data_IF_473224683792
#
_entry.id   IF_473224683792
#
_cell.length_a   1.000
_cell.length_b   1.000
_cell.length_c   1.000
_cell.angle_alpha   90.00
_cell.angle_beta   90.00
_cell.angle_gamma   90.00
#
_symmetry.space_group_name_H-M   'P 1'
#
loop_
_entity.id
_entity.type
_entity.pdbx_description
1 polymer ?
#
# COMPACT_ATOMS: atom_id res chain seq x y z
N UNK A 1 -10.49 -21.37 -5.51
CA UNK A 1 -9.63 -20.22 -5.05
C UNK A 1 -11.14 -19.67 -4.45
N UNK A 2 -10.43 -19.26 -3.43
CA UNK A 2 -11.56 -18.30 -2.58
C UNK A 2 -11.90 -17.29 -3.26
N UNK A 3 -11.33 -16.85 -3.26
CA UNK A 3 -11.74 -15.35 -3.83
C UNK A 3 -11.19 -13.82 -3.51
N UNK A 4 -10.46 -14.38 -2.09
CA UNK A 4 -10.50 -13.72 -1.11
C UNK A 4 -8.90 -12.61 -1.68
N UNK A 5 -8.71 -11.66 -1.45
CA UNK A 5 -7.02 -11.33 -2.07
C UNK A 5 -6.06 -10.89 -0.33
N UNK A 6 -5.08 -10.55 -0.62
CA UNK A 6 -4.25 -11.47 0.49
C UNK A 6 -4.21 -9.82 1.45
N UNK A 7 -4.11 -9.71 2.82
CA UNK A 7 -4.55 -8.78 3.55
C UNK A 7 -3.51 -8.40 4.45
N UNK A 8 -2.89 -7.34 4.62
CA UNK A 8 -1.93 -6.80 5.28
C UNK A 8 -2.58 -6.01 6.42
N UNK A 9 -2.72 -6.09 7.54
CA UNK A 9 -2.77 -5.84 9.08
C UNK A 9 -1.60 -5.22 9.95
N UNK A 10 -1.66 -3.55 9.89
CA UNK A 10 -0.10 -3.25 10.08
C UNK A 10 -0.78 -1.30 10.72
N UNK A 11 0.33 -1.30 11.35
CA UNK A 11 0.46 -0.59 12.66
C UNK A 11 1.52 1.31 11.44
N UNK A 12 1.16 2.15 11.05
CA UNK A 12 1.32 3.39 10.35
C UNK A 12 2.37 3.95 11.51
N UNK A 13 3.90 3.87 10.58
CA UNK A 13 5.31 4.31 11.32
C UNK A 13 5.73 4.99 10.85
N UNK A 14 6.40 5.99 10.94
CA UNK A 14 7.03 7.46 10.32
C UNK A 14 8.42 6.04 9.63
N UNK A 15 8.60 6.70 8.72
CA UNK A 15 9.39 5.92 7.36
C UNK A 15 10.25 7.12 6.91
N UNK A 16 11.03 6.72 5.69
CA UNK A 16 12.14 7.89 5.13
C UNK A 16 10.90 8.85 4.14
N UNK A 17 10.81 9.83 3.82
CA UNK A 17 10.31 10.57 3.25
C UNK A 17 10.54 10.88 2.19
N UNK A 18 11.05 10.41 1.38
CA UNK A 18 11.67 10.26 -0.17
C UNK A 18 10.85 10.00 -1.41
N UNK A 19 9.42 9.70 -0.86
CA UNK A 19 8.45 9.80 -1.84
C UNK A 19 7.69 10.46 -1.64
N UNK A 20 7.52 11.64 -0.76
CA UNK A 20 7.17 13.12 -0.04
C UNK A 20 8.03 14.13 -1.61
N UNK A 21 9.08 13.73 -1.09
CA UNK A 21 10.05 14.48 -2.20
C UNK A 21 9.90 15.00 -3.49
N UNK A 22 9.54 13.14 -4.13
CA UNK A 22 8.48 13.04 -5.30
C UNK A 22 7.43 13.59 -6.11
N UNK A 23 6.64 13.92 -4.89
CA UNK A 23 5.13 14.26 -5.11
C UNK A 23 4.35 13.09 -4.72
N UNK A 24 5.15 11.64 -4.33
CA UNK A 24 4.23 11.08 -3.80
C UNK A 24 4.35 10.72 -2.42
N UNK A 25 3.98 11.29 -1.54
CA UNK A 25 4.19 10.72 0.15
C UNK A 25 3.27 8.76 0.26
N UNK A 26 4.42 8.43 0.87
CA UNK A 26 3.46 7.02 1.55
C UNK A 26 3.29 6.77 2.85
N UNK A 27 3.28 6.18 3.03
CA UNK A 27 2.83 5.78 4.55
C UNK A 27 3.27 4.48 4.55
N UNK A 28 4.27 3.99 5.76
CA UNK A 28 5.18 3.40 6.39
C UNK A 28 4.29 2.05 7.30
N UNK A 29 4.32 0.76 6.88
CA UNK A 29 3.68 0.12 7.88
C UNK A 29 4.38 -1.08 8.37
N UNK A 30 4.37 -1.41 9.69
CA UNK A 30 5.54 -1.95 10.57
C UNK A 30 4.28 -3.58 9.97
N UNK A 31 5.55 -4.20 9.95
CA UNK A 31 4.75 -5.74 9.82
C UNK A 31 5.81 -6.49 10.65
N UNK A 32 4.41 -7.08 11.67
CA UNK A 32 5.28 -7.72 12.62
C UNK A 32 4.36 -8.96 12.29
N UNK A 33 4.92 -10.32 12.31
CA UNK A 33 4.29 -11.65 12.99
C UNK A 33 3.00 -11.78 11.93
N UNK A 34 3.77 -11.56 10.35
CA UNK A 34 2.85 -11.46 9.48
C UNK A 34 3.39 -12.46 7.91
N UNK A 35 2.50 -13.24 7.09
CA UNK A 35 3.74 -13.81 5.92
C UNK A 35 3.01 -12.99 5.19
N UNK A 36 4.72 -12.57 4.82
CA UNK A 36 4.89 -11.81 3.70
C UNK A 36 4.81 -12.21 2.61
N UNK A 37 3.63 -11.65 1.74
CA UNK A 37 3.29 -11.32 0.56
C UNK A 37 4.70 -11.54 -0.75
N UNK A 38 4.65 -11.86 -1.98
CA UNK A 38 6.34 -12.09 -2.61
C UNK A 38 5.97 -10.37 -3.09
N UNK A 39 7.68 -10.19 -3.27
CA UNK A 39 8.26 -8.78 -3.17
C UNK A 39 7.84 -7.66 -4.25
N UNK A 40 7.25 -6.62 -4.37
CA UNK A 40 6.98 -6.30 -5.74
C UNK A 40 6.10 -4.83 -5.47
N UNK A 41 5.28 -4.73 -6.56
CA UNK A 41 4.65 -3.34 -6.72
C UNK A 41 3.04 -3.52 -7.18
N UNK A 42 1.95 -3.16 -5.92
CA UNK A 42 0.91 -3.95 -6.02
C UNK A 42 -0.31 -2.99 -6.19
N UNK A 43 -1.77 -3.15 -7.05
CA UNK A 43 -2.58 -1.98 -6.91
C UNK A 43 -3.28 -2.70 -5.36
N UNK A 44 -3.63 -1.65 -4.72
CA UNK A 44 -4.19 -2.42 -2.84
C UNK A 44 -5.56 -1.01 -2.97
N UNK A 45 -5.98 -1.49 -1.85
CA UNK A 45 -7.54 -0.74 -1.39
C UNK A 45 -6.58 -0.85 0.22
N UNK A 46 -7.01 0.25 1.25
CA UNK A 46 -6.68 0.58 2.02
C UNK A 46 -8.33 1.26 3.19
N UNK A 47 -8.20 0.58 4.08
CA UNK A 47 -9.12 0.91 4.92
C UNK A 47 -8.02 1.40 6.28
N UNK A 48 -8.41 2.48 6.89
CA UNK A 48 -8.33 3.15 8.14
C UNK A 48 -8.29 3.05 9.43
N UNK A 49 -8.48 1.90 10.24
CA UNK A 49 -9.26 2.00 11.71
C UNK A 49 -9.57 2.94 12.29
N UNK A 50 -9.97 3.44 12.05
CA UNK A 50 -10.56 4.83 12.52
C UNK A 50 -11.55 5.05 12.50
N UNK A 51 -12.45 5.63 13.35
CA UNK A 51 -13.84 6.53 13.52
C UNK A 51 -13.86 7.34 12.41
N UNK A 52 -12.97 7.88 12.21
CA UNK A 52 -12.64 9.08 11.62
C UNK A 52 -12.65 9.18 10.30
N UNK A 53 -11.98 7.92 9.80
CA UNK A 53 -11.77 7.74 8.59
C UNK A 53 -13.09 6.39 7.81
N UNK A 54 -14.17 7.01 7.31
CA UNK A 54 -15.24 5.95 6.66
C UNK A 54 -14.81 5.27 5.37
N UNK A 55 -14.07 5.73 4.58
CA UNK A 55 -13.83 5.68 2.89
C UNK A 55 -13.10 4.65 3.25
N UNK A 56 -13.04 3.87 2.09
CA UNK A 56 -11.80 2.63 1.42
C UNK A 56 -11.22 3.59 0.67
N UNK A 57 -9.94 3.70 0.52
CA UNK A 57 -9.05 4.29 -0.32
C UNK A 57 -8.48 3.14 -1.41
N UNK A 58 -7.79 3.97 -2.31
CA UNK A 58 -7.15 3.47 -3.54
C UNK A 58 -5.74 3.67 -3.47
N UNK A 59 -5.00 2.73 -3.78
CA UNK A 59 -3.70 3.11 -3.88
C UNK A 59 -2.51 1.77 -4.65
N UNK A 60 -1.35 2.71 -4.14
CA UNK A 60 -0.23 1.38 -5.02
C UNK A 60 0.79 1.08 -3.63
N UNK A 61 0.51 -0.41 -3.34
CA UNK A 61 1.76 -0.74 -2.54
C UNK A 61 3.14 -1.17 -2.68
N UNK A 62 4.31 -1.08 -1.92
CA UNK A 62 5.28 -1.57 -2.20
C UNK A 62 5.75 -2.54 -1.50
N UNK A 63 6.37 -3.68 -1.54
CA UNK A 63 6.61 -4.49 -0.41
C UNK A 63 7.92 -5.13 -0.90
N UNK A 64 8.98 -4.98 -0.07
CA UNK A 64 10.43 -4.98 -0.51
C UNK A 64 11.20 -5.68 1.18
N UNK A 65 12.46 -5.08 0.69
CA UNK A 65 13.31 -5.04 2.24
C UNK A 65 14.04 -3.90 2.32
N UNK A 66 13.85 -3.30 3.69
CA UNK A 66 14.73 -2.35 4.27
C UNK A 66 15.67 -2.89 5.66
N UNK A 67 17.19 -2.25 5.18
CA UNK A 67 18.06 -2.61 6.22
C UNK A 67 17.07 -1.71 7.36
N UNK A 68 17.35 -2.40 8.40
CA UNK A 68 17.00 -1.93 9.96
C UNK A 68 18.18 -2.48 10.91
N UNK A 69 18.92 -1.92 11.46
CA UNK A 69 19.69 -2.20 12.59
C UNK A 69 20.92 -3.75 11.77
N UNK A 70 21.34 -3.83 10.66
CA UNK A 70 21.94 -4.84 10.28
C UNK A 70 20.99 -5.94 10.03
N UNK A 71 19.72 -5.69 9.94
CA UNK A 71 19.29 -7.08 9.05
C UNK A 71 18.44 -6.60 8.25
N UNK A 72 17.90 -7.55 7.32
CA UNK A 72 17.10 -7.10 6.26
C UNK A 72 15.44 -7.51 7.07
N UNK A 73 14.94 -6.44 6.84
CA UNK A 73 13.54 -6.43 7.52
C UNK A 73 12.49 -6.73 6.54
N UNK A 74 11.11 -7.21 6.15
CA UNK A 74 9.84 -6.94 5.61
C UNK A 74 9.54 -5.84 5.28
N UNK A 75 9.23 -4.45 4.59
CA UNK A 75 9.22 -3.54 4.73
C UNK A 75 7.57 -3.34 3.38
N UNK A 76 6.57 -2.44 4.02
CA UNK A 76 5.35 -2.08 3.05
C UNK A 76 5.49 -0.32 3.16
N UNK A 77 5.60 0.15 2.32
CA UNK A 77 5.07 1.09 1.65
C UNK A 77 3.97 1.52 0.46
N UNK A 78 3.15 2.46 1.32
CA UNK A 78 1.16 2.87 0.59
C UNK A 78 1.36 3.93 0.35
N UNK A 79 1.30 3.88 -1.37
CA UNK A 79 0.96 5.61 -1.95
C UNK A 79 -0.88 5.72 -1.75
N UNK A 80 -1.60 6.57 -1.36
CA UNK A 80 -2.92 6.56 -1.03
C UNK A 80 -3.27 7.54 -2.05
N UNK A 81 -4.10 7.34 -2.95
CA UNK A 81 -4.54 8.54 -3.51
C UNK A 81 -5.42 9.34 -3.50
N UNK A 82 -5.45 11.00 -3.97
CA UNK A 82 -6.17 11.59 -2.81
C UNK A 82 -6.26 11.72 -1.36
N UNK A 83 -5.28 11.51 -0.66
CA UNK A 83 -5.32 11.30 0.65
C UNK A 83 -4.05 12.49 0.74
N UNK A 84 -4.28 13.03 2.22
CA UNK A 84 -3.63 14.19 2.43
C UNK A 84 -3.27 14.39 4.25
N UNK A 85 -3.69 13.13 4.90
CA UNK A 85 -4.06 12.92 5.95
C UNK A 85 -2.91 12.54 6.82
N UNK A 86 -2.91 13.11 8.12
CA UNK A 86 -1.85 11.70 8.70
C UNK A 86 -2.28 11.19 9.38
N UNK A 87 -1.91 9.70 9.01
CA UNK A 87 -2.67 8.53 10.28
C UNK A 87 -1.55 7.57 10.91
N UNK A 88 0.28 8.53 11.12
CA UNK A 88 0.51 7.62 12.30
C UNK A 88 0.16 7.26 13.54
N UNK A 89 0.63 6.31 14.05
CA UNK A 89 0.29 5.46 14.60
C UNK A 89 -1.28 4.92 14.90
N UNK A 90 -2.05 5.16 13.47
CA UNK A 90 -3.35 4.37 13.25
C UNK A 90 -3.12 3.19 12.63
N UNK A 91 -3.91 1.96 12.95
CA UNK A 91 -3.90 0.43 12.19
C UNK A 91 -4.52 0.74 10.93
N UNK A 92 -4.22 0.17 10.00
CA UNK A 92 -4.69 -0.36 8.59
C UNK A 92 -4.87 -1.42 8.11
N UNK A 93 -5.78 -1.84 7.37
CA UNK A 93 -6.08 -2.93 6.75
C UNK A 93 -5.23 -2.54 4.95
N UNK A 94 -4.31 -3.01 4.65
CA UNK A 94 -4.06 -2.82 3.58
C UNK A 94 -4.63 -4.32 2.78
N UNK A 95 -5.63 -4.06 1.20
CA UNK A 95 -6.07 -5.41 1.22
C UNK A 95 -4.68 -5.62 -0.49
N UNK A 96 -4.48 -6.48 -0.91
CA UNK A 96 -3.52 -6.21 -2.00
C UNK A 96 -4.06 -7.11 -3.12
N UNK A 97 -4.92 -6.20 -4.33
CA UNK A 97 -5.92 -6.78 -5.21
C UNK A 97 -4.90 -7.52 -6.58
N UNK A 98 -3.87 -6.42 -6.95
CA UNK A 98 -3.02 -7.10 -8.26
C UNK A 98 -1.69 -6.99 -7.73
N UNK A 99 -1.22 -8.14 -7.81
CA UNK A 99 0.15 -7.84 -8.42
C UNK A 99 0.97 -6.98 -9.46
N UNK A 100 1.82 -5.83 -9.55
CA UNK A 100 1.95 -5.27 -11.01
C UNK A 100 3.17 -5.74 -11.68
N UNK A 101 4.29 -5.30 -10.98
CA UNK A 101 5.64 -6.06 -11.40
C UNK A 101 6.77 -6.33 -10.45
N UNK A 102 7.77 -6.74 -10.32
CA UNK A 102 8.85 -6.61 -9.31
C UNK A 102 9.07 -5.49 -9.03
N UNK A 103 10.09 -5.17 -7.50
CA UNK A 103 10.95 -4.13 -7.36
C UNK A 103 12.45 -4.07 -8.55
N UNK A 104 11.87 -3.05 -8.71
CA UNK A 104 13.37 -2.78 -9.26
C UNK A 104 14.39 -0.93 -8.73
N UNK A 105 15.52 -1.61 -9.04
CA UNK A 105 16.34 -0.03 -8.50
C UNK A 105 16.05 0.71 -9.72
N UNK A 106 16.47 2.05 -9.38
CA UNK A 106 16.42 3.38 -10.35
C UNK A 106 17.36 4.04 -10.49
N UNK A 107 18.21 3.98 -11.36
CA UNK A 107 19.52 4.70 -11.27
C UNK A 107 19.24 6.48 -11.47
N UNK A 108 18.46 6.77 -11.52
CA UNK A 108 17.73 8.42 -11.43
C UNK A 108 16.36 8.48 -10.60
N UNK A 109 16.69 9.93 -10.07
CA UNK A 109 15.24 10.44 -9.37
C UNK A 109 13.89 10.60 -10.62
N UNK A 110 14.49 11.12 -11.34
CA UNK A 110 13.80 10.83 -12.38
C UNK A 110 12.73 10.01 -13.33
N UNK A 111 13.80 8.80 -13.63
CA UNK A 111 13.18 7.69 -13.85
C UNK A 111 12.20 6.75 -12.77
N UNK A 112 12.58 7.08 -11.89
CA UNK A 112 11.52 6.35 -10.71
C UNK A 112 10.51 7.33 -10.45
N UNK A 113 10.27 8.47 -10.34
CA UNK A 113 9.33 9.36 -10.72
C UNK A 113 8.52 9.06 -11.64
N UNK A 114 9.08 8.75 -13.01
CA UNK A 114 8.31 8.35 -14.30
C UNK A 114 7.70 7.00 -13.64
N UNK A 115 8.33 6.37 -13.50
CA UNK A 115 7.68 4.72 -13.09
C UNK A 115 6.65 4.98 -11.88
N UNK A 116 6.65 5.52 -11.04
CA UNK A 116 6.01 5.69 -9.95
C UNK A 116 4.79 6.26 -10.50
N UNK A 117 4.69 6.84 -11.44
CA UNK A 117 3.35 7.56 -12.56
C UNK A 117 2.79 6.50 -13.49
N UNK A 118 3.55 5.50 -13.75
CA UNK A 118 3.22 4.36 -14.22
C UNK A 118 2.23 3.44 -13.70
N UNK A 119 2.80 3.29 -12.40
CA UNK A 119 2.56 2.67 -11.47
C UNK A 119 0.66 2.83 -10.58
N UNK A 120 0.69 4.12 -10.62
CA UNK A 120 -0.38 4.65 -10.41
C UNK A 120 -1.25 4.54 -11.63
N UNK A 121 -0.83 4.40 -12.74
CA UNK A 121 -1.97 4.63 -13.97
C UNK A 121 -2.29 3.18 -14.05
N UNK A 122 -1.65 2.24 -13.72
CA UNK A 122 -1.78 1.12 -13.86
C UNK A 122 -3.19 0.21 -13.00
N UNK A 123 -2.63 0.77 -11.56
CA UNK A 123 -3.36 0.63 -10.51
C UNK A 123 -4.81 1.30 -10.78
N UNK A 124 -4.62 2.35 -11.12
CA UNK A 124 -6.33 3.07 -11.19
C UNK A 124 -6.77 2.59 -11.77
N UNK A 125 -5.97 1.60 -13.25
CA UNK A 125 -7.13 0.95 -13.90
C UNK A 125 -7.29 -0.34 -12.92
N UNK A 126 -6.71 -1.17 -12.92
CA UNK A 126 -6.88 -2.26 -11.77
C UNK A 126 -8.00 -2.01 -10.84
N UNK A 127 -8.24 -0.84 -10.53
CA UNK A 127 -9.15 -0.86 -9.46
C UNK A 127 -10.50 -0.27 -9.65
N UNK A 128 -11.33 -0.05 -11.08
CA UNK A 128 -11.77 0.31 -11.48
C UNK A 128 -12.97 -0.90 -12.04
N UNK A 129 -12.12 -1.75 -12.39
CA UNK A 129 -13.04 -2.79 -13.51
C UNK A 129 -13.03 -4.11 -12.99
N UNK A 130 -13.56 -4.57 -12.11
CA UNK A 130 -13.98 -5.64 -11.17
C UNK A 130 -14.84 -6.15 -9.94
N UNK A 131 -15.79 -6.74 -10.20
CA UNK A 131 -16.88 -7.00 -9.36
C UNK A 131 -16.77 -7.64 -8.23
N UNK A 132 -15.60 -8.29 -7.81
CA UNK A 132 -14.34 -8.79 -6.78
C UNK A 132 -14.18 -7.83 -6.21
N UNK A 133 -14.22 -6.49 -6.59
CA UNK A 133 -13.73 -5.42 -5.67
C UNK A 133 -15.26 -5.00 -5.15
N UNK A 134 -16.27 -5.02 -5.09
CA UNK A 134 -17.26 -4.78 -4.49
C UNK A 134 -17.51 -5.59 -3.15
N UNK A 135 -17.12 -6.92 -3.11
CA UNK A 135 -17.26 -7.79 -2.74
C UNK A 135 -16.05 -7.46 -1.10
N UNK A 136 -14.77 -6.88 -1.77
CA UNK A 136 -13.23 -6.95 -0.95
C UNK A 136 -14.19 -5.61 -0.59
N UNK A 137 -14.27 -4.75 -0.90
CA UNK A 137 -14.88 -2.95 -0.22
C UNK A 137 -16.15 -3.12 0.58
N UNK A 138 -16.86 -4.17 0.61
CA UNK A 138 -17.88 -4.79 1.91
C UNK A 138 -17.00 -5.31 2.32
N UNK A 139 -15.93 -6.06 2.50
CA UNK A 139 -14.99 -6.43 3.49
C UNK A 139 -14.93 -5.84 4.75
N UNK A 140 -13.85 -4.88 3.55
CA UNK A 140 -12.85 -3.87 4.45
C UNK A 140 -14.31 -2.59 4.96
N UNK A 141 -14.95 -2.32 4.56
CA UNK A 141 -16.40 -1.17 5.23
C UNK A 141 -16.84 -2.29 6.74
N UNK A 142 -16.89 -3.55 7.00
CA UNK A 142 -17.35 -4.29 7.91
C UNK A 142 -16.08 -4.08 9.28
N UNK A 143 -14.80 -3.83 8.82
CA UNK A 143 -13.95 -3.24 9.61
C UNK A 143 -14.09 -1.70 10.11
N UNK A 144 -14.39 -1.58 11.27
CA UNK A 144 -14.36 -0.35 11.85
C UNK A 144 -13.89 -0.73 13.60
N UNK A 145 -13.40 0.45 13.88
CA UNK A 145 -12.78 0.22 15.26
C UNK A 145 -14.06 0.14 15.93
#
# INVERSE_FOLDING_TARGET
MLGYYHKIYGLVVQGDKRGRELGFPTINLELKDIIVPKYGIYSCMIKVLSSDFQDIYKGVASIGTKPTFGKNEANCEVYIFDFSESIYNKKVIVSLVKFQRDEIKYESIEKLKIQMKKDCRIAINNLSKNELLKDEKKFLEKHTT
#
